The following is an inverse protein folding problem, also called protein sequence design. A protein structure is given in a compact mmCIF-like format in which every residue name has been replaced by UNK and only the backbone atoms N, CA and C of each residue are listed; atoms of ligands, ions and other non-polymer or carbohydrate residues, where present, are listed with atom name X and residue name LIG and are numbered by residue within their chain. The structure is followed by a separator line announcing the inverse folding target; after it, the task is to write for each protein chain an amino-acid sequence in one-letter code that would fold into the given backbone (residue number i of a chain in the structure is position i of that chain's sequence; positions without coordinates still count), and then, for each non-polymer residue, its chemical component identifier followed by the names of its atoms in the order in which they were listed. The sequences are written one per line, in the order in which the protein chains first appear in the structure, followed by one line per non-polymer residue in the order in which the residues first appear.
data_IF_537427999531
#
_entry.id   IF_537427999531
#
_cell.length_a   1.000
_cell.length_b   1.000
_cell.length_c   1.000
_cell.angle_alpha   90.00
_cell.angle_beta   90.00
_cell.angle_gamma   90.00
#
_symmetry.space_group_name_H-M   'P 1'
#
loop_
_entity.id
_entity.type
_entity.pdbx_description
1 polymer ?
#
# COMPACT_ATOMS: atom_id res chain seq x y z
N UNK A 1 23.99 7.44 16.67
CA UNK A 1 23.10 6.21 15.94
C UNK A 1 22.24 6.87 14.77
N UNK A 2 22.84 6.36 13.64
CA UNK A 2 21.89 6.14 12.15
C UNK A 2 20.89 5.81 12.53
N UNK A 3 19.95 6.68 12.50
CA UNK A 3 18.59 6.47 12.16
C UNK A 3 18.42 5.69 10.44
N UNK A 4 18.40 4.44 10.28
CA UNK A 4 18.30 4.21 9.06
C UNK A 4 16.81 3.67 8.77
N UNK A 5 16.37 4.89 8.41
CA UNK A 5 14.80 4.91 7.77
C UNK A 5 14.58 3.94 6.67
N UNK A 6 13.73 3.59 6.82
CA UNK A 6 13.51 2.11 5.68
C UNK A 6 12.51 2.96 5.41
N UNK A 7 12.49 3.40 4.25
CA UNK A 7 11.03 4.22 3.43
C UNK A 7 10.52 2.68 2.61
N UNK A 8 9.10 2.54 3.02
CA UNK A 8 7.85 1.50 2.41
C UNK A 8 7.38 1.99 1.73
N UNK A 9 7.25 1.88 0.26
CA UNK A 9 6.02 2.27 -0.31
C UNK A 9 5.13 0.88 -0.62
N UNK A 10 3.81 1.36 -0.40
CA UNK A 10 2.68 0.09 -0.27
C UNK A 10 1.75 0.88 -1.53
N UNK A 11 2.09 -0.27 -3.02
CA UNK A 11 0.74 0.71 -3.69
C UNK A 11 -0.21 -0.43 -4.07
N UNK A 12 -1.68 0.41 -3.36
CA UNK A 12 -3.04 -0.31 -3.60
C UNK A 12 -3.76 -0.52 -4.97
N UNK A 13 -3.96 -1.54 -5.14
CA UNK A 13 -4.92 -1.49 -6.74
C UNK A 13 -6.12 -2.29 -6.86
N UNK A 14 -6.86 -0.65 -6.65
CA UNK A 14 -8.34 -1.14 -6.87
C UNK A 14 -9.10 -0.88 -8.28
N UNK A 15 -10.21 -2.03 -8.14
CA UNK A 15 -11.09 -1.59 -9.71
C UNK A 15 -12.27 -0.43 -9.30
N UNK A 16 -12.54 0.37 -10.53
CA UNK A 16 -13.95 1.20 -10.58
C UNK A 16 -14.21 0.52 -11.90
N UNK A 17 -16.29 0.72 -11.66
CA UNK A 17 -16.86 0.02 -12.83
C UNK A 17 -16.44 -0.03 -13.75
N UNK A 18 -16.42 -1.09 -14.57
CA UNK A 18 -15.77 -1.17 -15.98
C UNK A 18 -14.44 -1.94 -16.25
N UNK A 19 -13.87 -1.98 -15.75
CA UNK A 19 -12.44 -2.31 -15.47
C UNK A 19 -11.50 -1.33 -15.47
N UNK A 20 -11.29 -0.11 -15.06
CA UNK A 20 -10.29 0.86 -14.57
C UNK A 20 -9.52 0.63 -13.16
N UNK A 21 -8.01 0.35 -13.95
CA UNK A 21 -7.57 0.33 -12.40
C UNK A 21 -6.98 1.81 -11.74
N UNK A 22 -7.71 1.46 -10.63
CA UNK A 22 -7.57 3.01 -9.50
C UNK A 22 -6.18 2.29 -8.85
N UNK A 23 -4.94 3.53 -8.43
CA UNK A 23 -3.80 3.03 -7.86
C UNK A 23 -3.91 3.94 -6.98
N UNK A 24 -3.48 3.36 -5.45
CA UNK A 24 -3.73 4.56 -4.43
C UNK A 24 -1.80 3.90 -3.52
N UNK A 25 -0.86 5.08 -4.22
CA UNK A 25 0.03 4.66 -3.75
C UNK A 25 0.65 5.74 -2.47
N UNK A 26 0.88 4.96 -0.74
CA UNK A 26 1.51 5.29 0.25
C UNK A 26 3.08 5.01 0.28
N UNK A 27 3.47 6.48 0.39
CA UNK A 27 4.95 6.43 0.69
C UNK A 27 5.25 6.79 2.03
N UNK A 28 6.54 5.96 2.85
CA UNK A 28 7.02 5.95 3.95
C UNK A 28 5.92 5.11 4.61
N UNK A 29 5.58 4.43 4.22
CA UNK A 29 5.14 3.12 5.67
C UNK A 29 6.05 2.60 6.35
N UNK A 30 5.75 2.24 7.34
CA UNK A 30 6.28 1.11 8.37
C UNK A 30 7.36 0.53 7.61
N UNK A 31 8.14 -0.11 8.34
CA UNK A 31 9.20 -0.40 7.98
C UNK A 31 9.20 -1.93 7.20
N UNK A 32 8.46 -2.80 7.70
CA UNK A 32 7.84 -4.49 7.39
C UNK A 32 6.41 -4.34 7.69
N UNK A 33 4.99 -3.82 7.17
CA UNK A 33 3.57 -4.03 7.34
C UNK A 33 3.19 -5.48 7.48
N UNK A 34 2.93 -6.08 8.05
CA UNK A 34 2.98 -7.50 8.38
C UNK A 34 1.16 -7.94 7.23
N UNK A 35 1.16 -8.98 6.30
CA UNK A 35 0.77 -8.80 4.84
C UNK A 35 -1.01 -8.55 5.66
N UNK A 36 -1.42 -9.11 7.38
CA UNK A 36 -2.84 -8.76 7.30
C UNK A 36 -3.33 -7.90 7.46
N UNK A 37 -1.93 -7.00 8.04
CA UNK A 37 -2.19 -5.23 8.11
C UNK A 37 -2.70 -4.52 6.91
N UNK A 38 -1.79 -4.99 6.10
CA UNK A 38 -1.86 -4.86 4.25
C UNK A 38 -3.62 -4.72 3.81
N UNK A 39 -3.84 -6.40 4.06
CA UNK A 39 -5.48 -6.95 3.92
C UNK A 39 -6.48 -6.31 4.35
N UNK A 40 -6.28 -5.86 5.74
CA UNK A 40 -7.33 -4.79 6.41
C UNK A 40 -6.96 -3.39 6.39
N UNK A 41 -6.16 -2.47 6.05
CA UNK A 41 -5.80 -1.62 5.40
C UNK A 41 -7.05 -1.43 4.16
N UNK A 42 -6.52 -2.45 2.97
CA UNK A 42 -6.59 -2.51 1.89
C UNK A 42 -8.62 -2.50 1.28
N UNK A 43 -9.01 -3.23 2.56
CA UNK A 43 -10.64 -3.35 3.01
C UNK A 43 -11.19 -2.29 3.69
N UNK A 44 -10.08 -1.74 4.31
CA UNK A 44 -10.75 -0.17 5.08
C UNK A 44 -10.86 0.94 3.89
N UNK A 45 -10.17 0.88 2.67
CA UNK A 45 -9.82 2.11 1.58
C UNK A 45 -10.97 1.23 0.60
N UNK A 46 -11.24 0.04 0.64
CA UNK A 46 -12.40 -0.42 -0.31
C UNK A 46 -13.69 0.58 -0.16
N UNK A 47 -13.89 0.22 1.39
CA UNK A 47 -14.88 0.57 1.88
C UNK A 47 -14.98 2.08 2.03
N UNK A 48 -14.29 2.67 2.01
CA UNK A 48 -14.09 4.30 1.80
C UNK A 48 -14.36 4.85 0.65
N UNK A 49 -13.52 4.11 -0.63
CA UNK A 49 -13.76 4.77 -1.89
C UNK A 49 -14.71 4.29 -2.75
N UNK A 50 -15.74 3.02 -2.43
CA UNK A 50 -16.45 2.35 -2.86
C UNK A 50 -16.13 1.52 -4.18
N UNK A 51 -14.98 1.53 -3.86
CA UNK A 51 -13.82 0.57 -4.75
C UNK A 51 -13.77 -0.93 -4.73
N UNK A 52 -13.47 -1.62 -6.06
CA UNK A 52 -13.09 -3.40 -5.40
C UNK A 52 -11.39 -3.20 -4.75
N UNK A 53 -11.18 -3.60 -3.84
CA UNK A 53 -9.56 -4.04 -3.60
C UNK A 53 -9.33 -4.98 -4.35
N UNK A 54 -8.39 -5.34 -4.78
CA UNK A 54 -7.80 -6.53 -6.21
C UNK A 54 -6.69 -7.01 -5.45
N UNK A 55 -5.37 -5.72 -5.39
CA UNK A 55 -4.07 -6.12 -4.96
C UNK A 55 -3.70 -5.74 -4.08
N UNK A 56 -2.23 -5.61 -3.66
CA UNK A 56 -1.52 -4.30 -2.90
C UNK A 56 0.16 -5.14 -3.57
N UNK A 57 1.10 -4.30 -3.63
CA UNK A 57 2.38 -4.52 -4.05
C UNK A 57 3.17 -3.55 -2.91
N UNK A 58 3.93 -4.31 -2.10
CA UNK A 58 4.82 -3.36 -1.09
C UNK A 58 6.55 -3.41 -1.72
N UNK A 59 7.02 -2.58 -1.87
CA UNK A 59 8.24 -2.09 -2.14
C UNK A 59 9.01 -1.18 -1.12
N UNK A 60 9.89 -2.21 -0.67
CA UNK A 60 10.83 -1.70 0.55
C UNK A 60 12.45 -0.99 0.13
N UNK A 61 12.60 0.32 0.24
CA UNK A 61 14.11 0.38 0.11
C UNK A 61 14.58 0.77 1.37
N UNK A 62 16.09 0.15 1.16
CA UNK A 62 16.74 -0.08 2.53
C UNK A 62 17.50 1.02 2.54
N UNK A 63 17.69 1.91 1.27
CA UNK A 63 18.93 2.55 1.19
C UNK A 63 18.35 3.55 0.48
N UNK A 64 18.60 4.74 1.05
CA UNK A 64 18.78 6.14 0.72
C UNK A 64 19.43 6.53 0.74
N UNK A 65 20.68 6.35 -0.05
CA UNK A 65 22.26 6.43 0.06
C UNK A 65 22.30 8.12 -0.26
#
# INVERSE_FOLDING_TARGET
MQTNWKKTTITFIFIDDGDHPVKIALQNAISTPEATQIADFGATLATLTGLTFRTATVSTQSTVA
#
